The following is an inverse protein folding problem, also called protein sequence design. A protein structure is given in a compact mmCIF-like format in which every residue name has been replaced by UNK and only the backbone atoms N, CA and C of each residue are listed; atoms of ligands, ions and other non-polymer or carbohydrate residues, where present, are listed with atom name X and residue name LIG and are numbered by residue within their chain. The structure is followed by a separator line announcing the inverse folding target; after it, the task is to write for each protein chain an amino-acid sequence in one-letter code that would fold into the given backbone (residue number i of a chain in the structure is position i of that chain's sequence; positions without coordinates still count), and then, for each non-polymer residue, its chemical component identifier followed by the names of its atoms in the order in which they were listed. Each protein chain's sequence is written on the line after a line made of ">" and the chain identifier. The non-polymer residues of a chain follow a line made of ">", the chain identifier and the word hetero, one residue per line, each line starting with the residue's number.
data_IF_820646619527
#
_entry.id   IF_820646619527
#
_cell.length_a   1.000
_cell.length_b   1.000
_cell.length_c   1.000
_cell.angle_alpha   90.00
_cell.angle_beta   90.00
_cell.angle_gamma   90.00
#
_symmetry.space_group_name_H-M   'P 1'
#
loop_
_entity.id
_entity.type
_entity.pdbx_description
1 polymer ?
#
# COMPACT_ATOMS: atom_id res chain seq x y z
N UNK A 1 -6.20 12.52 -10.67
CA UNK A 1 -6.09 13.33 -11.60
C UNK A 1 -4.34 13.31 -11.68
N UNK A 2 -3.94 13.75 -10.33
CA UNK A 2 -2.37 13.61 -9.80
C UNK A 2 -1.77 12.09 -10.14
N UNK A 3 -1.99 11.58 -9.75
CA UNK A 3 -2.04 9.55 -9.94
C UNK A 3 -2.25 9.39 -11.14
N UNK A 4 -2.83 9.73 -12.61
CA UNK A 4 -2.86 9.38 -13.61
C UNK A 4 -1.58 10.02 -14.50
N UNK A 5 -1.06 11.07 -13.90
CA UNK A 5 0.18 11.65 -14.71
C UNK A 5 0.98 10.99 -14.35
N UNK A 6 1.39 10.41 -13.34
CA UNK A 6 2.82 10.06 -12.90
C UNK A 6 2.92 8.27 -13.50
N UNK A 7 4.01 7.89 -13.63
CA UNK A 7 4.31 6.48 -14.11
C UNK A 7 4.21 5.69 -12.84
N UNK A 8 4.14 4.49 -12.60
CA UNK A 8 3.48 3.77 -11.83
C UNK A 8 4.23 3.14 -10.80
N UNK A 9 5.85 3.54 -11.49
CA UNK A 9 7.12 2.58 -10.27
C UNK A 9 7.38 4.45 -10.04
N UNK A 10 6.81 5.49 -9.60
CA UNK A 10 7.49 6.92 -9.66
C UNK A 10 7.14 6.94 -8.08
N UNK A 11 8.20 7.65 -7.79
CA UNK A 11 7.70 8.59 -6.17
C UNK A 11 6.20 9.36 -6.24
N UNK A 12 6.04 9.74 -7.41
CA UNK A 12 4.56 10.96 -7.44
C UNK A 12 3.23 9.86 -7.47
N UNK A 13 3.32 8.48 -8.32
CA UNK A 13 2.47 8.00 -7.98
C UNK A 13 2.06 7.43 -6.41
N UNK A 14 3.24 7.08 -5.82
CA UNK A 14 2.77 7.16 -4.09
C UNK A 14 2.10 7.48 -3.49
N UNK A 15 3.52 9.35 -3.49
CA UNK A 15 2.75 10.07 -2.99
C UNK A 15 1.17 10.59 -3.85
N UNK A 16 0.45 10.74 -4.95
CA UNK A 16 -0.76 10.67 -5.00
C UNK A 16 -1.75 10.17 -4.52
N UNK A 17 -1.28 8.50 -3.84
CA UNK A 17 -1.88 7.22 -3.81
C UNK A 17 -1.98 8.08 -1.95
N UNK A 18 -1.19 7.94 -0.86
CA UNK A 18 -0.95 8.11 -0.14
C UNK A 18 -2.03 9.74 0.34
N UNK A 19 -1.98 10.62 -0.66
CA UNK A 19 -2.82 12.29 -0.58
C UNK A 19 -4.22 11.59 -0.94
N UNK A 20 -4.75 10.43 -1.93
CA UNK A 20 -5.87 10.60 -1.63
C UNK A 20 -6.63 9.50 0.06
N UNK A 21 -5.89 8.22 0.21
CA UNK A 21 -5.70 8.02 1.48
C UNK A 21 -5.95 8.99 2.74
N UNK A 22 -5.11 9.91 3.13
CA UNK A 22 -5.24 10.90 3.94
C UNK A 22 -6.68 11.93 3.48
N UNK A 23 -6.89 12.06 2.03
CA UNK A 23 -7.97 13.06 1.87
C UNK A 23 -9.35 12.34 2.11
N UNK A 24 -9.49 11.26 2.26
CA UNK A 24 -10.56 10.30 3.03
C UNK A 24 -10.75 9.89 4.06
N UNK A 25 -9.32 9.94 4.76
CA UNK A 25 -9.65 9.62 6.41
C UNK A 25 -9.91 10.91 7.02
N UNK A 26 -9.60 11.96 5.88
CA UNK A 26 -9.89 13.52 6.60
C UNK A 26 -11.87 13.92 6.27
N UNK A 27 -11.60 13.15 5.29
CA UNK A 27 -13.67 13.73 5.09
C UNK A 27 -14.10 12.49 5.77
N UNK A 28 -13.59 11.50 6.46
CA UNK A 28 -14.42 10.67 7.54
C UNK A 28 -15.13 11.60 8.61
N UNK A 29 -14.88 12.84 8.81
CA UNK A 29 -15.21 13.68 10.18
C UNK A 29 -14.71 12.85 11.45
N UNK A 30 -13.68 11.52 10.99
CA UNK A 30 -13.78 10.66 12.55
C UNK A 30 -12.16 11.50 12.73
N UNK A 31 -11.66 11.85 14.03
CA UNK A 31 -10.91 12.70 14.75
C UNK A 31 -9.82 11.91 15.45
N UNK A 32 -10.03 10.76 15.35
CA UNK A 32 -9.15 9.56 15.55
C UNK A 32 -8.55 8.92 14.46
N UNK A 33 -9.38 8.58 12.86
CA UNK A 33 -8.76 8.54 11.62
C UNK A 33 -8.10 9.94 11.14
N UNK A 34 -8.25 11.22 11.46
CA UNK A 34 -7.19 12.29 11.33
C UNK A 34 -6.14 12.46 11.91
N UNK A 35 -6.17 11.88 13.17
CA UNK A 35 -5.18 11.90 14.07
C UNK A 35 -3.52 10.68 13.90
N UNK A 36 -4.32 9.20 13.45
CA UNK A 36 -3.57 8.63 12.90
C UNK A 36 -3.17 8.53 11.76
N UNK A 37 -3.53 9.24 10.63
CA UNK A 37 -3.53 9.39 9.25
C UNK A 37 -2.09 10.15 9.42
N UNK A 38 -1.58 11.31 10.28
CA UNK A 38 -0.55 11.50 9.79
C UNK A 38 0.72 10.90 10.43
N UNK A 39 0.69 10.13 11.81
CA UNK A 39 1.59 9.32 12.81
C UNK A 39 1.62 8.43 11.38
N UNK A 40 0.85 7.56 10.50
CA UNK A 40 1.34 6.66 9.70
C UNK A 40 2.11 6.94 8.50
N UNK A 41 1.84 7.91 7.88
CA UNK A 41 1.68 8.85 6.75
C UNK A 41 3.33 8.50 6.27
N UNK A 42 4.40 8.30 6.87
CA UNK A 42 5.80 7.88 6.25
C UNK A 42 5.86 6.04 6.04
N UNK A 43 5.13 5.39 6.97
CA UNK A 43 5.05 4.06 6.41
C UNK A 43 4.01 3.34 5.62
N UNK A 44 3.36 4.35 5.08
CA UNK A 44 1.97 4.25 4.08
C UNK A 44 2.93 4.69 2.47
N UNK A 45 3.78 5.54 2.75
CA UNK A 45 4.59 6.02 1.73
C UNK A 45 5.34 4.98 0.92
N UNK A 46 6.21 4.21 2.44
CA UNK A 46 6.98 3.05 2.21
C UNK A 46 6.16 1.68 1.68
N UNK A 47 5.19 1.78 1.71
CA UNK A 47 4.65 0.82 1.67
C UNK A 47 3.89 0.77 0.03
N UNK A 48 3.58 2.00 0.11
CA UNK A 48 2.47 2.36 -1.31
C UNK A 48 4.34 2.44 -2.55
N UNK A 49 5.17 2.85 -2.48
CA UNK A 49 6.33 2.51 -3.11
C UNK A 49 6.94 1.52 -3.49
N UNK A 50 7.04 0.30 -2.66
CA UNK A 50 7.05 -1.40 -2.53
C UNK A 50 5.92 -2.03 -3.53
N UNK A 51 4.58 -1.38 -3.25
CA UNK A 51 4.06 -1.96 -4.03
C UNK A 51 3.18 -1.20 -4.93
N UNK A 52 4.65 -0.05 -6.01
CA UNK A 52 3.83 -0.13 -7.55
C UNK A 52 3.76 -0.72 -8.02
N UNK A 53 2.38 -0.98 -9.13
CA UNK A 53 2.03 -1.54 -10.00
C UNK A 53 3.11 -1.60 -11.27
N UNK A 54 3.93 -2.66 -11.35
CA UNK A 54 4.35 -2.88 -12.30
C UNK A 54 4.02 -3.00 -13.95
N UNK A 55 2.80 -4.04 -14.19
CA UNK A 55 2.68 -4.23 -15.11
C UNK A 55 1.23 -2.91 -15.72
N UNK A 56 1.17 -2.54 -16.61
CA UNK A 56 0.12 -2.16 -17.37
C UNK A 56 -1.12 -1.99 -16.91
N UNK A 57 -1.49 -3.50 -17.13
CA UNK A 57 -3.03 -3.76 -16.96
C UNK A 57 -2.74 -3.28 -15.58
N UNK A 58 -1.94 -4.14 -14.56
CA UNK A 58 -2.36 -3.48 -12.39
C UNK A 58 -2.29 -2.03 -12.92
N UNK A 59 -1.78 -0.91 -13.32
CA UNK A 59 -2.11 0.48 -13.12
C UNK A 59 -3.37 0.75 -13.76
N UNK A 60 -3.59 0.08 -14.87
CA UNK A 60 -5.14 0.75 -14.82
C UNK A 60 -6.55 0.11 -14.01
N UNK A 61 -6.00 -1.04 -13.70
CA UNK A 61 -7.18 -1.58 -12.75
C UNK A 61 -7.12 -0.82 -11.14
N UNK A 62 -5.93 -0.39 -10.50
CA UNK A 62 -5.68 0.28 -9.55
C UNK A 62 -6.17 2.15 -10.04
N UNK A 63 -5.84 2.70 -11.34
CA UNK A 63 -6.36 3.93 -11.19
C UNK A 63 -7.90 3.72 -11.72
N UNK A 64 -8.54 2.34 -11.94
CA UNK A 64 -10.21 2.57 -11.79
C UNK A 64 -10.66 2.43 -10.62
N UNK A 65 -9.78 1.55 -9.55
CA UNK A 65 -10.59 1.33 -8.00
C UNK A 65 -10.37 2.58 -7.33
N UNK A 66 -9.13 3.82 -7.53
CA UNK A 66 -8.89 5.02 -7.02
C UNK A 66 -10.08 6.07 -7.46
N UNK A 67 -10.38 6.21 -8.74
CA UNK A 67 -11.70 6.42 -8.99
C UNK A 67 -12.58 5.87 -8.65
N UNK A 68 -12.89 4.65 -8.67
CA UNK A 68 -15.00 4.46 -7.69
C UNK A 68 -14.58 4.81 -6.46
N UNK A 69 -13.77 4.72 -5.52
CA UNK A 69 -13.63 5.69 -4.26
C UNK A 69 -13.96 7.06 -4.50
N UNK A 70 -13.85 7.65 -5.47
CA UNK A 70 -13.93 9.36 -5.27
C UNK A 70 -14.82 9.61 -6.01
N UNK A 71 -15.95 8.56 -6.81
CA UNK A 71 -17.14 8.66 -7.38
C UNK A 71 -17.59 8.24 -6.16
N UNK A 72 -18.01 7.63 -5.36
CA UNK A 72 -18.99 7.05 -4.48
C UNK A 72 -18.96 8.03 -3.62
N UNK A 73 -17.65 8.48 -3.44
CA UNK A 73 -17.91 9.72 -1.78
C UNK A 73 -18.44 10.96 -2.70
N UNK A 74 -18.39 11.11 -3.97
CA UNK A 74 -18.92 12.21 -4.73
C UNK A 74 -20.70 12.17 -4.68
N UNK A 75 -21.07 10.92 -5.02
CA UNK A 75 -22.94 10.18 -4.79
C UNK A 75 -23.20 10.42 -3.56
N UNK A 76 -22.54 10.48 -1.99
CA UNK A 76 -22.68 10.53 -0.88
C UNK A 76 -22.59 9.00 -0.86
N UNK A 77 -22.24 8.20 -1.36
CA UNK A 77 -22.58 6.61 -1.20
C UNK A 77 -21.42 5.75 -0.01
N UNK A 78 -21.72 5.90 1.42
CA UNK A 78 -20.54 5.85 2.28
C UNK A 78 -20.06 3.96 2.22
N UNK A 79 -21.22 3.12 1.64
CA UNK A 79 -20.92 1.82 1.53
C UNK A 79 -19.73 1.50 0.77
N UNK A 80 -20.51 2.05 -0.64
CA UNK A 80 -19.48 1.78 -1.97
C UNK A 80 -17.83 2.49 -2.03
N UNK A 81 -17.98 3.82 -1.10
CA UNK A 81 -16.42 4.03 -0.68
C UNK A 81 -16.03 3.13 0.17
N UNK A 82 -16.03 2.56 1.08
CA UNK A 82 -15.76 1.35 2.21
C UNK A 82 -15.07 0.26 1.20
N UNK A 83 -16.22 -0.24 0.49
CA UNK A 83 -16.04 -1.79 -0.16
C UNK A 83 -14.78 -1.11 -1.36
N UNK A 84 -14.91 -0.21 -2.36
CA UNK A 84 -13.67 0.26 -2.89
C UNK A 84 -12.50 0.19 -2.28
N UNK A 85 -12.01 1.15 -1.47
CA UNK A 85 -11.26 1.41 -0.66
C UNK A 85 -10.61 -0.15 0.02
N UNK A 86 -11.52 -1.24 0.44
CA UNK A 86 -11.14 -1.76 1.54
C UNK A 86 -10.28 -2.72 0.63
N UNK A 87 -11.34 -2.85 -1.15
CA UNK A 87 -10.65 -3.50 -2.18
C UNK A 87 -9.34 -3.32 -2.77
N UNK A 88 -8.97 -1.48 -2.70
CA UNK A 88 -7.83 -1.00 -3.02
C UNK A 88 -6.50 -1.41 -1.96
N UNK A 89 -6.82 -1.28 -0.54
CA UNK A 89 -5.79 -1.92 0.45
C UNK A 89 -5.54 -3.68 0.23
N UNK A 90 -6.62 -4.15 0.10
CA UNK A 90 -6.39 -5.90 -0.34
C UNK A 90 -5.35 -6.13 -1.51
N UNK A 91 -5.73 -5.26 -2.47
CA UNK A 91 -4.87 -5.67 -4.02
C UNK A 91 -3.68 -4.71 -3.41
N UNK A 92 -3.50 -3.84 -2.79
CA UNK A 92 -1.90 -3.19 -2.67
C UNK A 92 -1.07 -4.14 -1.53
N UNK A 93 -2.08 -5.21 -0.98
CA UNK A 93 -0.97 -6.05 0.21
C UNK A 93 -0.59 -7.17 -1.12
N UNK A 94 -2.03 -8.10 -1.83
CA UNK A 94 -1.36 -9.25 -2.41
C UNK A 94 -0.47 -8.66 -3.26
N UNK A 95 -0.41 -7.89 -4.13
CA UNK A 95 1.19 -7.19 -4.93
C UNK A 95 2.46 -6.85 -3.95
N UNK A 96 2.42 -6.66 -2.79
CA UNK A 96 3.58 -6.95 -2.15
C UNK A 96 3.98 -8.71 -1.57
N UNK A 97 3.26 -9.34 -1.92
CA UNK A 97 3.51 -10.69 -1.08
C UNK A 97 3.63 -11.30 -2.43
N UNK A 98 3.70 -10.79 -3.47
CA UNK A 98 4.16 -11.40 -4.69
C UNK A 98 5.84 -10.98 -4.65
N UNK A 99 6.00 -9.55 -4.43
CA UNK A 99 7.30 -9.17 -4.72
C UNK A 99 8.39 -9.81 -3.46
N UNK A 100 7.86 -10.59 -2.53
CA UNK A 100 8.37 -11.10 -0.94
C UNK A 100 8.45 -12.02 -0.60
N UNK A 101 9.60 -12.83 -1.83
CA UNK A 101 9.91 -13.67 -1.01
C UNK A 101 11.58 -14.24 -1.69
N UNK A 102 12.22 -12.89 -1.47
CA UNK A 102 13.65 -14.19 -1.50
C UNK A 102 14.13 -12.97 0.26
N UNK A 103 13.58 -14.21 1.40
CA UNK A 103 14.76 -14.29 2.28
C UNK A 103 15.61 -15.31 2.01
N UNK A 104 16.81 -14.67 1.90
CA UNK A 104 18.07 -15.81 2.11
C UNK A 104 18.36 -16.33 3.00
N UNK A 105 18.42 -17.73 3.72
CA UNK A 105 18.34 -18.31 4.47
C UNK A 105 19.48 -18.06 5.32
N UNK A 106 19.16 -17.86 6.75
CA UNK A 106 20.50 -17.64 7.75
C UNK A 106 20.78 -18.11 8.08
N UNK A 107 22.39 -17.92 7.50
CA UNK A 107 23.70 -18.67 7.91
C UNK A 107 23.64 -19.64 9.17
N UNK A 108 23.71 -21.07 9.51
CA UNK A 108 23.24 -21.72 10.61
C UNK A 108 25.01 -20.98 11.33
N UNK A 109 25.21 -20.74 12.69
CA UNK A 109 26.05 -21.07 13.15
C UNK A 109 27.09 -22.07 13.40
N UNK A 110 28.26 -21.95 13.38
CA UNK A 110 29.31 -22.89 13.34
C UNK A 110 29.33 -24.07 13.99
N UNK A 111 28.91 -25.16 13.96
CA UNK A 111 29.09 -26.42 15.30
C UNK A 111 30.05 -26.50 16.07
N UNK A 112 30.68 -26.20 16.96
CA UNK A 112 31.49 -26.44 18.09
C UNK A 112 31.74 -28.30 17.91
N UNK A 113 32.75 -28.75 17.50
CA UNK A 113 32.89 -29.90 17.83
C UNK A 113 33.89 -30.52 19.05
N UNK A 114 32.75 -31.12 20.07
CA UNK A 114 32.98 -31.63 21.10
C UNK A 114 33.88 -32.69 20.77
N UNK A 115 35.69 -32.46 20.64
CA UNK A 115 35.90 -33.38 20.60
C UNK A 115 36.50 -34.12 22.03
N UNK A 116 36.24 -34.79 22.54
CA UNK A 116 36.33 -35.87 23.71
C UNK A 116 37.41 -37.15 22.68
N UNK A 117 38.54 -36.77 23.73
CA UNK A 117 39.60 -38.09 23.27
C UNK A 117 40.72 -37.98 24.54
N UNK A 118 40.36 -39.23 25.19
CA UNK A 118 40.66 -40.28 26.36
C UNK A 118 41.49 -40.12 27.40
#
# INVERSE_FOLDING_TARGET
>A
ERMRLESSDSVGFADADLALHIAVARASGNLFMRSIGHVIEAALRASFLLSAPVELEDRDAVLLWHQKIVDAIAAGDAEAASEAMVFVIHNGMHRHEGAAIETAPAEAPPSVESGERS
#
